data_IF_980478627161
#
_entry.id   IF_980478627161
#
_cell.length_a   1.000
_cell.length_b   1.000
_cell.length_c   1.000
_cell.angle_alpha   90.00
_cell.angle_beta   90.00
_cell.angle_gamma   90.00
#
_symmetry.space_group_name_H-M   'P 1'
#
loop_
_entity.id
_entity.type
_entity.pdbx_description
1 polymer ?
#
# COMPACT_ATOMS: atom_id res chain seq x y z
N UNK A 1 -4.54 -15.10 11.05
CA UNK A 1 -4.34 -14.98 9.39
C UNK A 1 -4.16 -16.34 9.17
N UNK A 2 -3.93 -17.68 9.30
CA UNK A 2 -4.37 -18.67 8.95
C UNK A 2 -6.19 -18.69 8.49
N UNK A 3 -6.68 -18.56 9.38
CA UNK A 3 -8.45 -18.49 9.61
C UNK A 3 -8.82 -17.71 8.66
N UNK A 4 -8.20 -16.17 8.27
CA UNK A 4 -9.07 -15.32 8.15
C UNK A 4 -8.65 -15.77 5.79
N UNK A 5 -7.56 -16.70 6.21
CA UNK A 5 -7.20 -16.94 5.00
C UNK A 5 -8.09 -18.24 4.46
N UNK A 6 -8.10 -19.04 5.23
CA UNK A 6 -8.65 -20.52 4.88
C UNK A 6 -10.60 -20.37 4.77
N UNK A 7 -11.11 -19.19 5.73
CA UNK A 7 -12.46 -19.26 6.04
C UNK A 7 -13.63 -18.87 4.59
N UNK A 8 -12.68 -18.07 4.00
CA UNK A 8 -12.52 -16.77 2.75
C UNK A 8 -12.56 -17.72 1.52
N UNK A 9 -11.41 -19.37 1.45
CA UNK A 9 -11.44 -19.95 0.68
C UNK A 9 -10.24 -19.10 -0.38
N UNK A 10 -9.65 -18.63 -0.01
CA UNK A 10 -8.74 -17.39 -0.49
C UNK A 10 -7.65 -18.35 -1.43
N UNK A 11 -7.47 -18.54 -2.81
CA UNK A 11 -6.12 -18.83 -3.94
C UNK A 11 -5.30 -17.70 -3.76
N UNK A 12 -5.22 -16.81 -3.83
CA UNK A 12 -4.11 -16.00 -3.92
C UNK A 12 -4.27 -15.31 -2.14
N UNK A 13 -2.71 -14.83 -1.99
CA UNK A 13 -2.46 -14.17 -0.53
C UNK A 13 -1.44 -12.93 -1.35
N UNK A 14 -1.21 -11.53 -1.32
CA UNK A 14 -0.30 -10.90 -1.68
C UNK A 14 0.19 -10.32 -0.24
N UNK A 15 1.79 -10.90 -0.54
CA UNK A 15 2.19 -10.41 0.82
C UNK A 15 3.70 -10.28 0.97
N UNK A 16 4.31 -9.33 1.73
CA UNK A 16 5.62 -9.34 1.65
C UNK A 16 6.56 -10.79 1.64
N UNK A 17 7.93 -10.62 1.28
CA UNK A 17 8.46 -11.38 1.76
C UNK A 17 8.74 -12.04 2.80
N UNK A 18 9.06 -11.29 3.79
CA UNK A 18 8.66 -11.78 5.72
C UNK A 18 7.99 -12.32 5.56
N UNK A 19 6.70 -12.30 5.39
CA UNK A 19 4.92 -13.10 5.67
C UNK A 19 4.47 -14.17 4.62
N UNK A 20 5.75 -14.90 4.42
CA UNK A 20 5.86 -16.15 3.04
C UNK A 20 5.35 -17.53 4.43
N UNK A 21 6.08 -17.36 4.98
CA UNK A 21 6.22 -18.21 6.39
C UNK A 21 4.54 -18.39 6.62
N UNK A 22 3.75 -17.38 7.19
CA UNK A 22 2.45 -17.30 7.66
C UNK A 22 1.21 -17.98 6.38
N UNK A 23 1.54 -18.26 5.61
CA UNK A 23 1.09 -18.73 4.49
C UNK A 23 1.45 -20.15 4.36
N UNK A 24 2.58 -20.48 3.92
CA UNK A 24 3.42 -21.67 4.20
C UNK A 24 2.32 -22.49 5.44
N UNK A 25 2.23 -21.91 7.12
CA UNK A 25 1.42 -22.53 7.81
C UNK A 25 0.03 -22.36 7.34
N UNK A 26 -0.39 -21.64 6.74
CA UNK A 26 -2.06 -21.84 6.46
C UNK A 26 -2.25 -22.89 5.43
N UNK A 27 -1.24 -23.09 4.53
CA UNK A 27 -1.68 -24.09 3.79
C UNK A 27 -1.15 -25.45 4.54
N UNK A 28 -0.01 -25.83 5.24
CA UNK A 28 -0.28 -26.62 5.59
C UNK A 28 -1.58 -27.21 6.74
N UNK A 29 -1.84 -26.41 7.81
CA UNK A 29 -3.03 -26.49 8.33
C UNK A 29 -4.17 -26.95 7.68
N UNK A 30 -4.04 -26.08 6.46
CA UNK A 30 -5.32 -26.72 4.90
C UNK A 30 -5.45 -28.32 4.89
N UNK A 31 -3.83 -28.71 4.50
CA UNK A 31 -3.52 -29.41 3.85
C UNK A 31 -3.87 -31.09 5.02
N UNK A 32 -3.52 -30.66 6.19
CA UNK A 32 -4.00 -31.45 7.73
C UNK A 32 -5.37 -31.63 8.02
N UNK A 33 -6.28 -30.16 7.84
CA UNK A 33 -7.72 -30.58 7.65
C UNK A 33 -8.31 -31.43 6.99
N UNK A 34 -7.93 -31.07 5.23
CA UNK A 34 -8.31 -31.83 4.10
C UNK A 34 -8.02 -33.38 4.45
N UNK A 35 -7.17 -33.63 4.71
CA UNK A 35 -6.42 -35.09 5.00
C UNK A 35 -7.21 -35.88 5.89
N UNK A 36 -7.42 -34.91 7.04
CA UNK A 36 -8.33 -35.70 8.35
C UNK A 36 -9.35 -35.97 8.31
N UNK A 37 -10.28 -34.62 7.67
CA UNK A 37 -11.59 -34.48 7.60
C UNK A 37 -12.61 -33.99 5.78
N UNK A 38 -11.33 -34.95 5.24
CA UNK A 38 -11.93 -34.78 3.78
C UNK A 38 -11.66 -32.83 2.97
N UNK A 39 -11.18 -33.18 1.99
CA UNK A 39 -11.41 -31.86 1.03
C UNK A 39 -12.15 -31.20 1.70
N UNK A 40 -12.11 -29.81 1.90
CA UNK A 40 -12.82 -28.83 2.53
C UNK A 40 -11.78 -27.39 2.62
N UNK A 41 -10.42 -27.38 2.30
CA UNK A 41 -9.92 -26.01 1.93
C UNK A 41 -9.43 -25.55 0.53
N UNK A 42 -9.30 -24.62 0.06
CA UNK A 42 -8.69 -24.37 -0.97
C UNK A 42 -7.02 -24.19 -0.54
N UNK A 43 -5.83 -24.76 -0.79
CA UNK A 43 -4.84 -24.35 -0.60
C UNK A 43 -4.06 -23.13 -1.22
N UNK A 44 -3.74 -21.68 -0.16
CA UNK A 44 -4.00 -20.73 -0.85
C UNK A 44 -2.03 -20.34 -1.10
N UNK A 45 -1.92 -19.90 -2.01
CA UNK A 45 -0.75 -19.13 -2.69
C UNK A 45 -0.05 -18.44 -2.59
N UNK A 46 0.48 -17.88 -1.99
CA UNK A 46 1.45 -16.61 -1.62
C UNK A 46 1.62 -15.53 -3.06
N UNK A 47 1.20 -14.49 -3.46
CA UNK A 47 2.01 -13.25 -4.17
C UNK A 47 2.89 -12.35 -3.83
N UNK A 48 4.25 -12.97 -4.12
CA UNK A 48 4.85 -11.85 -3.66
C UNK A 48 4.85 -10.66 -4.55
N UNK A 49 4.34 -9.40 -4.35
CA UNK A 49 4.43 -8.29 -5.33
C UNK A 49 6.37 -8.05 -5.07
N UNK A 50 6.77 -7.89 -6.63
CA UNK A 50 8.24 -6.85 -6.64
C UNK A 50 8.12 -6.17 -5.63
N UNK A 51 9.41 -5.92 -5.29
CA UNK A 51 9.56 -5.15 -3.83
C UNK A 51 9.24 -3.83 -4.71
N UNK A 52 8.43 -2.71 -4.50
CA UNK A 52 8.19 -1.85 -5.00
C UNK A 52 9.32 -0.72 -4.42
N UNK A 53 9.43 0.19 -5.19
CA UNK A 53 10.86 0.86 -4.82
C UNK A 53 10.70 1.74 -3.71
N UNK A 54 11.52 1.76 -2.83
CA UNK A 54 11.53 1.88 -2.01
C UNK A 54 11.85 3.34 -2.07
N UNK A 55 11.04 3.90 -1.45
CA UNK A 55 10.60 5.45 -1.67
C UNK A 55 11.53 6.38 -0.26
N UNK A 56 12.47 6.95 -0.73
CA UNK A 56 13.53 7.85 0.09
C UNK A 56 12.62 8.91 1.11
N UNK A 57 12.66 8.97 2.01
CA UNK A 57 12.09 10.01 2.85
C UNK A 57 13.19 11.40 3.14
N UNK A 58 12.44 12.28 3.60
CA UNK A 58 12.43 13.78 3.65
C UNK A 58 14.55 13.94 4.08
N UNK A 59 15.52 12.89 4.74
CA UNK A 59 16.29 12.44 4.62
C UNK A 59 16.98 11.86 4.05
N UNK A 60 16.66 11.29 2.90
CA UNK A 60 17.24 10.23 1.63
C UNK A 60 17.40 8.94 2.13
N UNK A 61 17.26 8.81 3.51
CA UNK A 61 17.00 7.14 3.90
C UNK A 61 15.30 6.44 3.51
N UNK A 62 15.47 5.40 3.49
CA UNK A 62 14.07 4.84 3.60
C UNK A 62 13.00 5.25 4.31
N UNK A 63 12.06 5.81 3.80
CA UNK A 63 10.87 6.33 4.18
C UNK A 63 10.40 5.46 5.28
N UNK A 64 10.05 6.01 6.62
CA UNK A 64 9.80 5.19 7.67
C UNK A 64 9.06 5.63 8.97
N UNK A 65 8.25 5.42 9.46
CA UNK A 65 7.41 5.97 10.45
C UNK A 65 8.66 6.63 11.60
N UNK A 66 9.61 5.23 12.33
CA UNK A 66 10.23 5.27 12.99
C UNK A 66 11.44 6.23 13.10
N UNK A 67 11.45 6.85 11.59
CA UNK A 67 12.71 7.41 11.58
C UNK A 67 12.27 9.03 11.29
N UNK A 68 10.90 8.95 11.55
CA UNK A 68 10.55 10.80 11.23
C UNK A 68 10.22 11.42 10.33
N UNK A 69 10.81 10.77 9.17
CA UNK A 69 11.32 11.23 7.49
C UNK A 69 10.19 11.13 6.70
N UNK A 70 8.76 10.99 7.05
CA UNK A 70 7.70 10.28 6.51
C UNK A 70 6.91 11.55 5.28
N UNK A 71 6.51 11.65 4.10
CA UNK A 71 5.64 12.16 3.95
C UNK A 71 3.76 12.01 3.99
N UNK A 72 3.33 12.34 4.59
CA UNK A 72 2.08 11.38 5.09
C UNK A 72 0.83 11.46 3.64
N UNK A 73 0.23 10.64 3.42
CA UNK A 73 -0.44 10.52 1.79
C UNK A 73 -1.26 11.13 2.32
N UNK A 74 -2.14 11.79 2.92
CA UNK A 74 -3.00 12.67 2.68
C UNK A 74 -3.16 13.83 3.62
N UNK A 75 -1.57 14.31 3.56
CA UNK A 75 -1.30 15.94 4.53
C UNK A 75 -2.22 16.58 3.49
N UNK A 76 -2.61 17.88 4.30
CA UNK A 76 -3.19 19.32 3.58
C UNK A 76 -1.93 19.76 2.89
N UNK A 77 -2.68 20.21 1.71
CA UNK A 77 -2.16 21.09 0.95
C UNK A 77 -0.71 21.98 1.36
N UNK A 78 -1.00 22.82 2.31
CA UNK A 78 0.67 23.59 2.72
C UNK A 78 1.29 22.55 3.56
N UNK A 79 0.60 21.61 4.42
CA UNK A 79 1.80 20.59 5.08
C UNK A 79 2.50 20.03 4.08
N UNK A 80 1.62 19.41 3.10
CA UNK A 80 2.75 18.56 2.26
C UNK A 80 3.74 19.63 1.19
N UNK A 81 3.24 20.89 1.16
CA UNK A 81 4.54 21.72 0.60
C UNK A 81 5.42 21.73 1.21
N UNK A 82 5.22 22.49 2.55
CA UNK A 82 6.34 22.57 3.65
C UNK A 82 7.38 21.33 3.80
N UNK A 83 6.49 19.99 3.84
CA UNK A 83 7.46 19.04 3.80
C UNK A 83 8.51 18.73 2.94
N UNK A 84 7.62 18.82 1.97
CA UNK A 84 8.58 18.84 0.17
C UNK A 84 9.98 19.80 0.37
N UNK A 85 9.76 20.94 0.79
CA UNK A 85 10.86 21.63 1.05
C UNK A 85 11.72 21.04 1.87
N UNK A 86 11.61 20.50 2.64
CA UNK A 86 12.53 20.06 3.88
C UNK A 86 13.14 19.05 3.42
N UNK A 87 12.98 18.22 2.08
CA UNK A 87 13.87 16.81 1.50
C UNK A 87 15.27 17.60 1.40
N UNK A 88 16.23 17.10 1.80
CA UNK A 88 17.32 17.23 2.00
C UNK A 88 18.28 17.22 0.27
N UNK A 89 18.68 18.19 -0.05
CA UNK A 89 19.54 18.39 -1.02
C UNK A 89 21.20 18.72 -1.30
N UNK A 90 21.47 18.06 -2.24
CA UNK A 90 23.35 18.87 -1.65
C UNK A 90 23.58 19.91 -1.69
N UNK A 91 24.73 20.83 -2.14
CA UNK A 91 24.84 22.30 -2.18
C UNK A 91 25.30 22.62 -3.36
N UNK A 92 25.01 21.80 -4.66
CA UNK A 92 25.15 22.09 -5.90
C UNK A 92 24.59 23.05 -6.72
N UNK A 93 24.52 23.99 -7.34
CA UNK A 93 24.55 25.69 -7.35
C UNK A 93 23.44 25.40 -8.83
N UNK A 94 22.61 26.48 -9.07
CA UNK A 94 21.83 26.65 -10.09
C UNK A 94 22.83 26.36 -11.50
N UNK A 95 22.31 25.98 -12.76
CA UNK A 95 23.46 25.51 -13.92
C UNK A 95 24.31 24.72 -13.98
N UNK A 96 24.30 24.30 -12.67
CA UNK A 96 25.08 23.07 -12.50
C UNK A 96 24.38 21.69 -12.35
N UNK A 97 24.95 20.51 -13.53
CA UNK A 97 24.07 19.25 -13.58
C UNK A 97 23.97 18.26 -12.46
N UNK A 98 22.61 18.03 -12.17
CA UNK A 98 22.25 17.10 -10.93
C UNK A 98 22.35 15.66 -11.15
N UNK A 99 22.49 15.20 -9.93
CA UNK A 99 22.28 13.82 -9.88
C UNK A 99 21.27 13.01 -9.83
N UNK A 100 20.59 12.83 -10.05
CA UNK A 100 19.10 11.63 -9.90
C UNK A 100 18.85 10.93 -8.35
N UNK A 101 18.72 11.46 -7.51
CA UNK A 101 18.91 11.34 -6.16
C UNK A 101 17.26 11.21 -5.80
N UNK A 102 17.34 11.48 -4.01
CA UNK A 102 16.02 11.45 -3.29
C UNK A 102 14.98 12.05 -4.41
N UNK A 103 14.89 13.16 -4.62
CA UNK A 103 14.11 14.14 -5.30
C UNK A 103 13.17 13.51 -6.59
N UNK A 104 14.43 13.04 -7.22
CA UNK A 104 13.85 12.76 -8.45
C UNK A 104 13.26 11.18 -8.23
N UNK A 105 13.61 10.19 -7.39
CA UNK A 105 13.16 8.59 -6.78
C UNK A 105 11.34 9.19 -6.52
N UNK A 106 11.52 9.70 -5.59
CA UNK A 106 10.08 10.62 -5.67
C UNK A 106 9.13 10.67 -6.74
N UNK A 107 9.72 12.07 -7.23
CA UNK A 107 9.40 12.47 -8.32
C UNK A 107 8.43 11.60 -9.79
N UNK A 108 9.47 9.98 -10.13
CA UNK A 108 8.92 9.44 -11.05
C UNK A 108 7.54 8.62 -10.40
N UNK A 109 7.59 8.48 -9.38
CA UNK A 109 6.19 7.78 -8.94
C UNK A 109 5.20 8.35 -8.89
N UNK A 110 5.08 9.36 -9.12
CA UNK A 110 3.53 10.36 -9.54
C UNK A 110 3.56 11.56 -10.59
N UNK A 111 5.11 10.94 -11.66
CA UNK A 111 4.95 11.93 -12.61
C UNK A 111 4.40 11.11 -14.04
N UNK A 112 4.23 11.17 -15.15
CA UNK A 112 4.08 10.56 -16.23
C UNK A 112 5.37 10.74 -16.62
N UNK A 113 5.46 9.76 -18.09
CA UNK A 113 6.66 9.38 -18.32
C UNK A 113 7.27 10.74 -19.50
N UNK A 114 6.79 11.44 -20.01
CA UNK A 114 7.08 12.89 -20.31
C UNK A 114 7.51 13.83 -19.38
N UNK A 115 6.90 13.66 -18.49
CA UNK A 115 6.99 14.79 -17.28
C UNK A 115 8.89 13.83 -16.22
N UNK A 116 8.83 12.88 -16.68
CA UNK A 116 10.04 12.08 -16.02
C UNK A 116 11.28 12.37 -17.05
N UNK A 117 10.91 12.38 -18.56
CA UNK A 117 11.89 12.64 -19.54
C UNK A 117 12.28 14.22 -19.66
N UNK A 118 11.57 14.70 -19.19
CA UNK A 118 11.72 16.43 -18.93
C UNK A 118 12.50 16.72 -17.92
N UNK A 119 12.14 16.27 -16.93
CA UNK A 119 12.75 16.33 -15.54
C UNK A 119 14.08 15.93 -15.57
N UNK A 120 14.53 14.51 -16.47
CA UNK A 120 15.88 14.32 -16.90
C UNK A 120 16.77 15.37 -17.41
N UNK A 121 16.30 15.78 -18.48
CA UNK A 121 17.02 17.02 -19.26
C UNK A 121 17.24 18.41 -18.34
N UNK A 122 16.08 18.98 -17.51
CA UNK A 122 16.14 19.86 -16.53
C UNK A 122 17.02 19.63 -15.60
N UNK A 123 17.49 18.44 -14.86
CA UNK A 123 18.51 17.96 -14.13
C UNK A 123 20.15 17.97 -14.82
N UNK A 124 20.01 17.83 -16.11
CA UNK A 124 21.26 17.78 -17.07
C UNK A 124 21.35 19.13 -16.84
N UNK A 125 20.52 20.25 -17.40
CA UNK A 125 20.74 21.48 -17.56
C UNK A 125 20.88 22.38 -16.57
N UNK A 126 20.80 21.95 -15.05
CA UNK A 126 21.41 22.62 -13.92
C UNK A 126 19.83 23.18 -13.39
N UNK A 127 18.77 22.66 -13.20
CA UNK A 127 17.42 22.65 -12.49
C UNK A 127 17.67 23.39 -10.99
N UNK A 128 17.69 24.65 -10.58
CA UNK A 128 17.47 24.73 -9.41
C UNK A 128 16.83 24.08 -8.15
N UNK A 129 16.99 23.68 -6.90
CA UNK A 129 16.39 22.85 -6.22
C UNK A 129 15.67 23.16 -5.68
N UNK A 130 15.26 24.85 -5.31
CA UNK A 130 13.69 24.93 -5.35
C UNK A 130 12.62 24.65 -6.45
N UNK A 131 13.30 24.50 -7.29
CA UNK A 131 12.22 24.11 -8.52
C UNK A 131 12.05 23.22 -8.80
N UNK A 132 12.86 21.87 -9.12
CA UNK A 132 12.46 20.64 -8.69
C UNK A 132 11.67 20.18 -7.58
N UNK A 133 12.02 21.07 -5.98
CA UNK A 133 10.61 20.83 -5.04
C UNK A 133 9.46 21.08 -5.68
N UNK A 134 9.24 22.73 -6.49
CA UNK A 134 8.18 23.27 -6.73
C UNK A 134 7.64 21.94 -8.02
N UNK A 135 7.91 21.43 -8.63
CA UNK A 135 7.18 20.52 -9.66
C UNK A 135 6.97 19.08 -8.89
N UNK A 136 7.59 18.72 -7.90
CA UNK A 136 7.51 17.56 -7.44
C UNK A 136 6.55 17.78 -6.05
N UNK A 137 6.30 18.69 -5.82
CA UNK A 137 5.17 19.48 -5.12
C UNK A 137 3.87 19.08 -6.20
N UNK A 138 4.13 19.74 -7.36
CA UNK A 138 2.93 19.66 -8.18
C UNK A 138 2.37 18.35 -8.51
N UNK A 139 3.07 17.92 -9.18
CA UNK A 139 2.73 15.79 -9.20
C UNK A 139 2.48 15.67 -8.25
N UNK A 140 2.82 15.35 -6.73
CA UNK A 140 2.39 14.82 -5.80
C UNK A 140 1.00 15.59 -5.94
N UNK A 141 0.90 16.92 -5.08
CA UNK A 141 -0.51 17.55 -4.84
C UNK A 141 -1.88 16.87 -6.39
N UNK A 142 -1.36 16.90 -7.48
CA UNK A 142 -2.39 16.83 -8.80
C UNK A 142 -2.58 15.24 -8.74
N UNK A 143 -1.91 14.14 -8.14
CA UNK A 143 -2.17 12.92 -8.47
C UNK A 143 -2.94 12.76 -7.10
N UNK A 144 -3.01 13.24 -5.44
CA UNK A 144 -3.37 12.84 -4.57
C UNK A 144 -4.62 13.85 -4.01
N UNK A 145 -4.55 14.84 -5.14
CA UNK A 145 -6.54 15.62 -4.82
C UNK A 145 -7.58 14.99 -5.14
N UNK A 146 -7.64 14.27 -5.67
CA UNK A 146 -9.22 13.38 -5.57
C UNK A 146 -9.18 12.27 -4.50
N UNK A 147 -8.36 11.22 -4.78
CA UNK A 147 -7.53 10.55 -3.17
C UNK A 147 -7.71 11.27 -1.58
N UNK A 148 -7.20 12.20 -1.88
CA UNK A 148 -7.40 13.08 -0.39
C UNK A 148 -8.83 14.04 -0.09
N UNK A 149 -9.37 14.61 -1.27
CA UNK A 149 -10.83 14.99 -0.97
C UNK A 149 -11.79 13.80 -0.61
N UNK A 150 -11.59 12.46 -1.32
CA UNK A 150 -12.56 11.46 -0.43
C UNK A 150 -12.21 11.14 0.65
N UNK A 151 -10.60 11.22 1.08
CA UNK A 151 -10.29 10.59 2.76
C UNK A 151 -10.77 11.94 3.40
N UNK A 152 -10.90 13.45 3.05
CA UNK A 152 -11.56 14.78 3.41
C UNK A 152 -12.90 13.90 4.12
N UNK A 153 -13.54 13.85 3.18
CA UNK A 153 -14.94 13.63 3.52
C UNK A 153 -15.57 12.32 4.27
N UNK A 154 -15.19 11.49 4.16
CA UNK A 154 -14.76 10.03 5.11
C UNK A 154 -14.61 10.61 6.76
N UNK A 155 -13.54 11.31 7.18
CA UNK A 155 -13.24 11.69 8.24
C UNK A 155 -14.27 12.66 8.67
N UNK A 156 -14.71 13.81 7.74
CA UNK A 156 -15.69 14.38 8.45
C UNK A 156 -17.03 14.05 8.25
N UNK A 157 -17.34 12.63 7.62
CA UNK A 157 -18.67 12.14 7.88
C UNK A 157 -18.20 10.55 7.95
N UNK A 158 -17.99 9.44 9.23
CA UNK A 158 -17.45 8.50 9.33
C UNK A 158 -18.87 7.94 9.38
N UNK A 159 -20.37 7.89 9.56
CA UNK A 159 -21.07 7.27 8.93
C UNK A 159 -21.53 6.55 7.53
N UNK A 160 -20.32 7.68 6.53
CA UNK A 160 -20.33 6.86 5.39
C UNK A 160 -19.27 6.18 5.42
N UNK A 161 -18.52 6.08 5.90
CA UNK A 161 -17.56 4.97 6.49
C UNK A 161 -17.84 3.49 6.86
N UNK A 162 -18.53 3.88 8.46
CA UNK A 162 -19.28 2.60 9.01
C UNK A 162 -20.08 2.10 8.02
N UNK A 163 -21.01 2.59 7.08
CA UNK A 163 -22.32 1.83 6.14
C UNK A 163 -21.18 1.26 5.16
N UNK A 164 -20.25 1.80 5.18
CA UNK A 164 -19.36 1.38 3.57
C UNK A 164 -18.52 -0.18 4.10
N UNK A 165 -18.08 0.20 5.70
CA UNK A 165 -17.84 -1.46 6.57
C UNK A 165 -18.82 -2.22 6.57
N UNK A 166 -19.67 -1.75 6.93
CA UNK A 166 -21.17 -2.93 7.20
C UNK A 166 -21.25 -3.69 6.07
N UNK A 167 -21.17 -2.83 4.66
CA UNK A 167 -22.19 -3.50 3.66
C UNK A 167 -20.62 -4.56 3.05
N UNK A 168 -19.25 -4.04 3.00
CA UNK A 168 -18.08 -5.43 3.60
C UNK A 168 -18.65 -6.40 4.17
N UNK A 169 -18.30 -6.20 5.69
CA UNK A 169 -18.81 -7.13 6.65
C UNK A 169 -20.09 -7.90 6.02
N UNK A 170 -21.21 -7.74 5.80
CA UNK A 170 -22.44 -8.51 5.51
C UNK A 170 -22.06 -9.38 4.15
N UNK A 171 -21.60 -8.64 3.24
CA UNK A 171 -20.85 -10.02 2.28
C UNK A 171 -19.92 -10.64 2.69
N UNK A 172 -18.47 -10.35 3.95
CA UNK A 172 -17.81 -11.12 3.97
C UNK A 172 -18.67 -12.11 4.78
N UNK A 173 -19.79 -12.06 6.18
CA UNK A 173 -20.25 -12.97 6.93
C UNK A 173 -21.27 -13.69 5.55
N UNK A 174 -21.86 -13.12 4.74
CA UNK A 174 -22.59 -14.30 3.94
C UNK A 174 -21.52 -15.13 3.28
N UNK A 175 -20.77 -15.02 2.80
CA UNK A 175 -19.68 -15.91 2.21
C UNK A 175 -19.01 -17.36 3.38
N UNK A 176 -18.60 -16.38 4.87
CA UNK A 176 -17.95 -17.09 5.74
C UNK A 176 -18.95 -17.83 6.44
N UNK A 177 -20.20 -17.69 6.53
CA UNK A 177 -21.65 -18.68 6.87
C UNK A 177 -21.78 -19.82 6.09
N UNK A 178 -21.77 -19.71 5.02
CA UNK A 178 -21.40 -20.97 4.21
C UNK A 178 -20.33 -21.55 4.62
N UNK A 179 -19.23 -21.24 4.17
CA UNK A 179 -17.97 -22.06 4.71
C UNK A 179 -17.56 -22.64 5.83
N UNK A 180 -18.04 -22.04 6.84
CA UNK A 180 -18.06 -22.75 8.54
C UNK A 180 -19.06 -23.63 8.53
N UNK A 181 -19.83 -23.29 7.89
CA UNK A 181 -21.38 -24.65 8.12
C UNK A 181 -20.60 -25.94 7.18
N UNK A 182 -20.07 -25.68 6.38
CA UNK A 182 -19.61 -26.54 5.90
C UNK A 182 -18.13 -27.27 6.34
N UNK A 183 -17.20 -26.09 7.09
CA UNK A 183 -16.39 -26.89 7.86
C UNK A 183 -16.80 -27.37 9.20
N UNK A 184 -17.99 -27.05 9.57
CA UNK A 184 -18.59 -27.46 10.61
C UNK A 184 -19.77 -28.95 10.91
N UNK A 185 -19.73 -29.20 9.73
CA UNK A 185 -20.51 -30.36 9.40
C UNK A 185 -19.33 -31.34 9.40
N UNK A 186 -18.03 -31.15 8.70
CA UNK A 186 -16.50 -32.15 8.30
C UNK A 186 -16.54 -32.46 9.70
N UNK A 187 -16.19 -31.73 10.85
CA UNK A 187 -15.62 -32.20 11.80
C UNK A 187 -17.19 -32.83 12.66
N UNK A 188 -18.10 -33.18 12.39
CA UNK A 188 -19.04 -33.60 12.97
C UNK A 188 -19.90 -32.77 14.08
N UNK A 189 -19.40 -31.14 13.72
CA UNK A 189 -20.12 -30.52 14.81
C UNK A 189 -21.69 -29.92 14.21
N UNK A 190 -22.65 -30.78 14.25
CA UNK A 190 -23.69 -30.08 13.77
C UNK A 190 -25.21 -29.80 14.71
N UNK A 191 -25.08 -28.49 14.78
CA UNK A 191 -26.19 -28.28 15.63
C UNK A 191 -27.90 -29.12 15.91
N UNK A 192 -27.68 -29.80 16.68
CA UNK A 192 -28.98 -30.89 16.98
C UNK A 192 -30.02 -29.52 17.06
N UNK A 193 -31.06 -29.73 16.31
CA UNK A 193 -32.13 -28.88 16.29
C UNK A 193 -32.72 -27.99 17.49
#
# INVERSE_FOLDING_TARGET
MAADILLFQATYVPVGKDQIQHIEIARDIATYFNHTFGTTFTLPEYVIQEEGAILPGLDGRKMSKSYGNVIPLFAEKEKLRKLILKIKTDSSLPNEPKELETLFTIYKEFATEDEIQSMREKYETGIGWGDVKKELFRVIDRELAGPREKYVMYMNEPNLLYVALEKGAERARTMAKVNLAEIKKRIGFERGH
#
